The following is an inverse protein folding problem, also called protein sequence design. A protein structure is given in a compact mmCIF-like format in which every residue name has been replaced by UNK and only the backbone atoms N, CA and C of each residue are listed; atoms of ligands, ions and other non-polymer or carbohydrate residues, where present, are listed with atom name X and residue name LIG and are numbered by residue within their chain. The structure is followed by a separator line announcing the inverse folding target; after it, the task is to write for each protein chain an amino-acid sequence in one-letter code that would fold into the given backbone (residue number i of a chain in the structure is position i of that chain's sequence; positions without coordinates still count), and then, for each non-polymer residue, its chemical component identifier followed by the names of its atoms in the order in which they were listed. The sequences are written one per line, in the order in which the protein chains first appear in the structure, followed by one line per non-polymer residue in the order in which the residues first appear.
data_IF_985068201609
#
_entry.id   IF_985068201609
#
_cell.length_a   1.000
_cell.length_b   1.000
_cell.length_c   1.000
_cell.angle_alpha   90.00
_cell.angle_beta   90.00
_cell.angle_gamma   90.00
#
_symmetry.space_group_name_H-M   'P 1'
#
loop_
_entity.id
_entity.type
_entity.pdbx_description
1 polymer ?
#
# COMPACT_ATOMS: atom_id res chain seq x y z
N UNK A 1 17.16 -10.78 -11.89
CA UNK A 1 16.22 -10.44 -12.42
C UNK A 1 16.68 -9.04 -12.90
N UNK A 2 17.26 -8.62 -14.17
CA UNK A 2 17.50 -7.13 -14.76
C UNK A 2 16.05 -6.43 -15.14
N UNK A 3 15.03 -6.42 -15.11
CA UNK A 3 14.37 -5.43 -15.97
C UNK A 3 14.42 -4.38 -15.75
N UNK A 4 15.64 -3.30 -16.03
CA UNK A 4 15.41 -2.27 -15.80
C UNK A 4 15.36 -1.18 -16.84
N UNK A 5 14.48 -0.15 -16.73
CA UNK A 5 14.60 1.01 -17.17
C UNK A 5 14.95 2.70 -17.25
N UNK A 6 16.70 2.57 -17.51
CA UNK A 6 16.63 3.14 -16.96
C UNK A 6 17.22 3.55 -15.34
N UNK A 7 17.17 2.76 -14.64
CA UNK A 7 17.19 2.79 -13.28
C UNK A 7 16.13 2.59 -12.67
N UNK A 8 14.82 2.86 -13.54
CA UNK A 8 13.56 2.35 -12.77
C UNK A 8 13.56 0.92 -12.81
N UNK A 9 12.96 0.44 -11.37
CA UNK A 9 12.80 -1.17 -11.16
C UNK A 9 11.18 -0.99 -11.06
N UNK A 10 10.84 -2.69 -11.44
CA UNK A 10 9.26 -3.17 -10.90
C UNK A 10 8.64 -2.77 -12.18
N UNK A 11 7.29 -3.14 -11.99
CA UNK A 11 5.55 -2.96 -12.43
C UNK A 11 6.19 -1.90 -13.81
N UNK A 12 5.93 -0.75 -13.52
CA UNK A 12 6.53 0.77 -14.35
C UNK A 12 7.69 0.20 -15.39
N UNK A 13 8.79 -0.38 -14.70
CA UNK A 13 9.67 -0.60 -15.89
C UNK A 13 9.53 -1.93 -16.88
N UNK A 14 8.83 -2.75 -16.08
CA UNK A 14 8.15 -3.77 -17.28
C UNK A 14 7.29 -3.05 -18.37
N UNK A 15 6.43 -2.30 -18.06
CA UNK A 15 5.08 -1.46 -18.98
C UNK A 15 5.69 -0.92 -19.77
N UNK A 16 7.27 -0.27 -19.15
CA UNK A 16 7.77 0.75 -20.44
C UNK A 16 8.87 -0.68 -20.98
N UNK A 17 9.03 -1.18 -20.92
CA UNK A 17 9.96 -2.84 -21.84
C UNK A 17 9.28 -3.01 -22.70
N UNK A 18 7.81 -3.80 -22.14
CA UNK A 18 6.94 -4.25 -23.59
C UNK A 18 6.30 -3.34 -24.62
N UNK A 19 7.10 -3.89 -25.67
CA UNK A 19 6.52 -3.90 -26.86
C UNK A 19 5.78 -4.40 -27.11
N UNK A 20 3.75 -4.14 -27.75
CA UNK A 20 2.95 -4.70 -27.54
C UNK A 20 2.12 -3.88 -28.63
N UNK A 21 1.29 -4.69 -29.68
CA UNK A 21 0.36 -4.84 -30.50
C UNK A 21 -0.97 -3.63 -29.99
N UNK A 22 -1.23 -2.30 -30.77
CA UNK A 22 -2.25 -1.27 -30.24
C UNK A 22 -3.40 -2.33 -29.49
N UNK A 23 -3.76 -3.40 -29.93
CA UNK A 23 -4.57 -4.04 -28.91
C UNK A 23 -4.43 -4.86 -28.01
N UNK A 24 -3.29 -5.12 -27.32
CA UNK A 24 -3.08 -6.07 -25.77
C UNK A 24 -2.38 -4.44 -25.08
N UNK A 25 -2.17 -3.56 -25.45
CA UNK A 25 -1.82 -2.44 -24.82
C UNK A 25 -2.10 -2.10 -23.80
N UNK A 26 -3.86 -1.84 -24.08
CA UNK A 26 -4.67 -1.12 -23.22
C UNK A 26 -4.66 -2.08 -21.84
N UNK A 27 -4.48 -3.60 -21.74
CA UNK A 27 -5.01 -4.78 -21.62
C UNK A 27 -3.37 -4.33 -20.38
N UNK A 28 -2.49 -4.74 -20.68
CA UNK A 28 -1.04 -4.41 -19.99
C UNK A 28 -1.11 -3.01 -19.29
N UNK A 29 -1.92 -1.93 -19.87
CA UNK A 29 -2.07 -0.69 -18.91
C UNK A 29 -2.89 -0.57 -17.87
N UNK A 30 -3.85 -1.63 -18.22
CA UNK A 30 -4.31 -1.79 -16.75
C UNK A 30 -4.16 -2.57 -15.59
N UNK A 31 -3.26 -3.90 -16.34
CA UNK A 31 -2.72 -4.54 -15.56
C UNK A 31 -1.69 -3.47 -14.58
N UNK A 32 -0.58 -3.04 -15.49
CA UNK A 32 0.15 -1.75 -14.63
C UNK A 32 -0.03 -1.76 -13.31
N UNK A 33 -1.98 -0.66 -13.83
CA UNK A 33 -1.54 0.15 -12.73
C UNK A 33 -2.24 -0.74 -11.83
N UNK A 34 -3.50 -2.08 -11.85
CA UNK A 34 -3.64 -3.12 -11.32
C UNK A 34 -2.62 -3.46 -10.03
N UNK A 35 -1.91 -3.41 -10.29
CA UNK A 35 -0.11 -3.93 -9.85
C UNK A 35 -0.07 -2.50 -8.89
N UNK A 36 0.30 -1.49 -9.36
CA UNK A 36 0.55 -0.52 -8.80
C UNK A 36 0.01 0.10 -8.00
N UNK A 37 -1.70 -0.08 -7.73
CA UNK A 37 -2.83 0.12 -6.81
C UNK A 37 -2.72 -1.04 -6.29
N UNK A 38 -1.69 -2.09 -6.23
CA UNK A 38 -1.85 -3.02 -4.96
C UNK A 38 -0.62 -2.90 -4.39
N UNK A 39 0.44 -2.37 -4.85
CA UNK A 39 1.41 -2.51 -4.05
C UNK A 39 1.42 -0.97 -3.37
N UNK A 40 0.07 -0.06 -3.73
CA UNK A 40 0.28 1.43 -3.02
C UNK A 40 -0.70 0.95 -2.22
N UNK A 41 -1.92 0.25 -1.94
CA UNK A 41 -2.43 -0.47 -1.32
C UNK A 41 -1.79 -0.84 -0.09
N UNK A 42 -1.02 -1.85 -0.25
CA UNK A 42 -0.40 -2.87 0.67
C UNK A 42 0.49 -2.05 1.54
N UNK A 43 1.14 -1.06 0.57
CA UNK A 43 2.33 0.18 1.68
C UNK A 43 1.70 0.77 2.56
N UNK A 44 -0.28 1.19 2.23
CA UNK A 44 -0.61 2.25 3.09
C UNK A 44 -1.50 1.12 4.19
N UNK A 45 -2.19 -0.11 3.71
CA UNK A 45 -3.22 -0.86 4.48
C UNK A 45 -2.32 -1.20 5.76
N UNK A 46 -0.75 -1.79 5.33
CA UNK A 46 0.02 -2.38 6.04
C UNK A 46 0.08 -1.91 7.47
N UNK A 47 0.91 -0.78 7.15
CA UNK A 47 1.07 0.47 8.74
C UNK A 47 -0.59 0.90 9.27
N UNK A 48 -1.30 0.75 8.80
CA UNK A 48 -3.13 1.33 9.10
C UNK A 48 -3.29 -0.23 10.62
N UNK A 49 -3.38 -1.39 9.53
CA UNK A 49 -3.74 -2.24 10.23
C UNK A 49 -2.30 -2.51 11.53
N UNK A 50 -1.58 -2.41 11.06
CA UNK A 50 -0.45 -2.78 12.76
C UNK A 50 -0.93 -1.81 13.74
N UNK A 51 -0.69 -0.38 12.97
CA UNK A 51 -0.86 0.45 14.64
C UNK A 51 -2.31 -0.01 14.78
N UNK A 52 -3.49 -0.01 14.43
CA UNK A 52 -4.87 -0.32 14.68
C UNK A 52 -4.84 -1.96 15.72
N UNK A 53 -3.89 -2.65 15.37
CA UNK A 53 -3.99 -3.75 15.83
C UNK A 53 -2.84 -3.90 17.44
N UNK A 54 -2.34 -2.70 17.17
CA UNK A 54 -1.67 -2.48 18.69
C UNK A 54 -2.31 -1.88 19.75
N UNK A 55 -2.76 -0.73 19.00
CA UNK A 55 -3.96 0.16 20.08
C UNK A 55 -4.60 -0.41 20.72
N UNK A 56 -5.90 -1.82 19.84
CA UNK A 56 -6.82 -2.57 20.32
C UNK A 56 -5.94 -3.49 21.51
N UNK A 57 -4.79 -4.24 21.37
CA UNK A 57 -4.20 -5.14 22.52
C UNK A 57 -4.09 -4.05 23.97
N UNK A 58 -4.62 -3.22 23.94
CA UNK A 58 -4.58 -2.01 24.88
C UNK A 58 -6.41 -2.67 25.74
N UNK A 59 -6.85 -2.55 25.00
CA UNK A 59 -8.30 -2.99 25.68
C UNK A 59 -8.26 -4.29 26.17
N UNK A 60 -7.59 -5.29 25.71
CA UNK A 60 -7.29 -6.06 26.34
C UNK A 60 -6.78 -6.65 27.61
N UNK A 61 -5.92 -5.56 27.98
CA UNK A 61 -5.86 -5.16 29.52
C UNK A 61 -6.33 -4.60 30.14
N UNK A 62 -7.19 -3.44 29.49
CA UNK A 62 -7.89 -2.74 30.33
C UNK A 62 -9.59 -2.26 29.20
N UNK A 63 -10.72 -2.36 29.68
CA UNK A 63 -11.49 -2.07 29.27
C UNK A 63 -11.91 -0.33 29.07
N UNK A 64 -11.03 0.21 29.55
CA UNK A 64 -11.46 1.47 29.34
C UNK A 64 -11.01 2.25 28.33
N UNK A 65 -9.77 2.04 27.83
CA UNK A 65 -9.53 2.41 26.58
C UNK A 65 -10.23 2.34 25.40
N UNK A 66 -11.28 1.40 25.34
CA UNK A 66 -11.94 0.91 23.95
C UNK A 66 -12.49 2.00 23.16
N UNK A 67 -12.93 3.31 24.42
CA UNK A 67 -13.49 4.06 23.17
C UNK A 67 -12.04 5.68 22.38
N UNK A 68 -10.81 4.82 23.45
CA UNK A 68 -9.66 5.89 23.13
C UNK A 68 -8.78 5.07 21.64
N UNK A 69 -9.13 3.82 21.39
CA UNK A 69 -8.81 3.39 20.47
C UNK A 69 -8.34 4.07 18.97
N UNK A 70 -9.87 4.18 18.74
CA UNK A 70 -9.93 4.83 17.35
C UNK A 70 -9.04 5.72 17.37
N UNK A 71 -9.14 7.20 18.13
CA UNK A 71 -8.43 8.10 18.42
C UNK A 71 -7.14 8.48 18.42
N UNK A 72 -6.40 7.63 19.37
CA UNK A 72 -5.00 6.73 19.33
C UNK A 72 -4.83 6.82 18.23
N UNK A 73 -5.57 5.48 17.20
CA UNK A 73 -4.69 4.99 16.17
C UNK A 73 -4.66 6.10 15.02
N UNK A 74 -5.51 7.10 15.02
CA UNK A 74 -5.87 8.58 13.89
C UNK A 74 -4.44 8.91 14.15
N UNK A 75 -4.29 9.67 15.62
CA UNK A 75 -3.43 10.60 16.12
C UNK A 75 -1.98 10.23 15.11
N UNK A 76 -1.89 8.48 15.83
CA UNK A 76 -0.60 8.17 15.32
C UNK A 76 -0.23 7.95 14.05
N UNK A 77 -1.29 7.62 12.62
CA UNK A 77 -1.36 7.81 11.44
C UNK A 77 -0.68 9.23 10.99
N UNK A 78 -1.49 10.25 11.58
CA UNK A 78 -1.40 11.64 11.41
C UNK A 78 -0.05 12.17 11.90
N UNK A 79 0.45 11.59 12.95
CA UNK A 79 1.54 12.01 13.36
C UNK A 79 2.61 11.49 12.51
N UNK A 80 2.59 10.19 12.20
CA UNK A 80 4.17 9.22 10.99
C UNK A 80 3.67 9.65 9.81
N UNK A 81 2.54 10.25 8.79
CA UNK A 81 2.30 9.83 7.51
C UNK A 81 2.04 11.60 7.06
N UNK A 82 1.39 12.22 7.95
CA UNK A 82 1.25 13.36 7.39
C UNK A 82 2.25 14.74 7.38
#
# INVERSE_FOLDING_TARGET
MRADNRGEGGILALMALVKTEKRRRWVLIALGLFGAALLYGDGMITPAITVLSAVEGLGVATHRFDHYVVPITLAILVAIFL
#
